data_IF_771899694514
#
_entry.id   IF_771899694514
#
_cell.length_a   1.000
_cell.length_b   1.000
_cell.length_c   1.000
_cell.angle_alpha   90.00
_cell.angle_beta   90.00
_cell.angle_gamma   90.00
#
_symmetry.space_group_name_H-M   'P 1'
#
loop_
_entity.id
_entity.type
_entity.pdbx_description
1 polymer ?
#
# COMPACT_ATOMS: atom_id res chain seq x y z
N UNK A 1 6.65 14.57 -0.33
CA UNK A 1 7.36 13.53 -0.45
C UNK A 1 6.15 12.17 -0.07
N UNK A 2 5.57 11.38 -0.77
CA UNK A 2 5.09 10.26 0.03
C UNK A 2 5.99 9.15 0.56
N UNK A 3 5.44 8.93 1.68
CA UNK A 3 6.61 7.75 2.49
C UNK A 3 5.48 6.85 3.05
N UNK A 4 5.26 5.45 2.52
CA UNK A 4 4.48 4.50 3.28
C UNK A 4 5.51 3.68 4.09
N UNK A 5 5.77 3.37 5.48
CA UNK A 5 6.43 2.39 6.12
C UNK A 5 5.71 1.27 6.78
N UNK A 6 6.67 0.17 7.08
CA UNK A 6 6.17 -1.06 8.06
C UNK A 6 5.07 -1.90 7.28
N UNK A 7 4.44 -1.79 6.15
CA UNK A 7 3.43 -2.33 5.45
C UNK A 7 3.10 -3.15 5.22
N UNK A 8 1.65 -3.65 6.14
CA UNK A 8 1.46 -4.77 6.37
C UNK A 8 0.28 -5.48 6.29
N UNK A 9 -0.10 -6.80 6.14
CA UNK A 9 -1.38 -6.99 6.10
C UNK A 9 -2.20 -6.84 7.05
N UNK A 10 -3.96 -6.53 7.10
CA UNK A 10 -4.69 -6.14 8.09
C UNK A 10 -5.76 -6.94 7.97
N UNK A 11 -6.74 -6.70 8.76
CA UNK A 11 -8.52 -6.58 8.56
C UNK A 11 -8.88 -5.54 8.37
N UNK A 12 -10.11 -5.89 7.07
CA UNK A 12 -10.93 -4.85 6.75
C UNK A 12 -11.46 -3.67 7.98
N UNK A 13 -11.40 -2.80 7.67
CA UNK A 13 -12.06 -1.83 8.81
C UNK A 13 -13.18 -1.19 8.16
N UNK A 14 -13.70 -1.13 7.11
CA UNK A 14 -14.94 -1.02 6.61
C UNK A 14 -16.10 -1.89 5.95
N UNK A 15 -17.07 -1.98 6.48
CA UNK A 15 -18.21 -3.24 5.31
C UNK A 15 -17.96 -3.29 4.04
N UNK A 16 -17.51 -2.02 3.31
CA UNK A 16 -17.32 -2.13 1.93
C UNK A 16 -15.95 -3.33 1.91
N UNK A 17 -14.85 -2.93 2.31
CA UNK A 17 -13.49 -3.96 2.30
C UNK A 17 -14.09 -5.34 2.89
N UNK A 18 -15.09 -5.53 4.01
CA UNK A 18 -15.44 -6.80 4.35
C UNK A 18 -15.78 -7.31 3.17
N UNK A 19 -16.57 -7.13 2.51
CA UNK A 19 -17.40 -7.29 1.24
C UNK A 19 -16.84 -7.80 0.16
N UNK A 20 -15.59 -6.98 0.20
CA UNK A 20 -14.31 -7.26 -0.76
C UNK A 20 -13.83 -8.37 -1.01
N UNK A 21 -13.13 -8.53 0.62
CA UNK A 21 -12.76 -9.45 0.61
C UNK A 21 -13.64 -11.08 1.15
N UNK A 22 -14.89 -11.34 1.58
CA UNK A 22 -15.82 -11.79 1.48
C UNK A 22 -16.10 -12.64 -0.37
N UNK A 23 -15.91 -11.82 -0.89
CA UNK A 23 -16.28 -12.36 -3.16
C UNK A 23 -15.36 -12.11 -3.34
N UNK A 24 -13.85 -11.24 -2.60
CA UNK A 24 -12.76 -11.84 -3.96
C UNK A 24 -11.60 -11.82 -3.00
N UNK A 25 -11.61 -12.26 -1.87
CA UNK A 25 -10.31 -12.49 -1.45
C UNK A 25 -9.48 -11.54 -0.83
N UNK A 26 -9.58 -10.09 -1.36
CA UNK A 26 -8.91 -8.72 -1.11
C UNK A 26 -8.65 -8.87 0.09
N UNK A 27 -6.60 -8.81 0.12
CA UNK A 27 -5.72 -8.66 1.20
C UNK A 27 -5.47 -7.30 1.81
N UNK A 28 -5.50 -6.63 2.62
CA UNK A 28 -6.05 -5.24 2.89
C UNK A 28 -4.48 -5.08 3.30
N UNK A 29 -3.76 -4.41 3.01
CA UNK A 29 -2.47 -3.84 3.40
C UNK A 29 -2.46 -2.11 4.04
N UNK A 30 -1.79 -2.29 5.00
CA UNK A 30 -1.49 -0.75 5.92
C UNK A 30 -0.20 -0.21 6.67
N UNK A 31 -0.22 0.82 6.25
CA UNK A 31 1.38 1.29 7.06
C UNK A 31 0.97 1.33 8.45
N UNK A 32 2.15 1.61 9.13
CA UNK A 32 2.35 2.10 10.93
C UNK A 32 1.60 2.93 11.21
N UNK A 33 0.83 3.70 10.70
CA UNK A 33 0.23 4.74 10.64
C UNK A 33 -1.24 4.05 10.82
N UNK A 34 -1.55 2.87 10.22
CA UNK A 34 -2.67 2.41 9.67
C UNK A 34 -3.43 2.54 8.39
N UNK A 35 -2.90 3.92 8.03
CA UNK A 35 -3.34 4.14 6.10
C UNK A 35 -3.50 2.81 5.59
N UNK A 36 -4.26 3.04 4.41
CA UNK A 36 -4.18 2.10 3.29
C UNK A 36 -3.65 2.13 2.42
N UNK A 37 -2.96 1.09 2.04
CA UNK A 37 -2.07 1.19 0.68
C UNK A 37 -2.91 1.22 -0.37
N UNK A 38 -3.98 0.87 -0.68
CA UNK A 38 -5.06 1.06 -2.05
C UNK A 38 -5.62 2.67 -1.93
N UNK A 39 -5.88 3.30 -0.72
CA UNK A 39 -6.04 4.29 -0.80
C UNK A 39 -5.14 5.62 -1.53
N UNK A 40 -3.92 5.13 -0.28
CA UNK A 40 -2.80 6.12 -0.44
C UNK A 40 -2.43 5.80 -1.79
N UNK A 41 -1.95 5.15 -3.00
CA UNK A 41 -1.36 5.31 -4.05
C UNK A 41 -2.05 6.19 -5.03
N UNK A 42 -3.49 6.60 -4.67
CA UNK A 42 -3.66 7.70 -5.44
C UNK A 42 -3.53 9.21 -5.61
N UNK A 43 -2.77 9.38 -4.24
CA UNK A 43 -1.80 10.57 -3.48
C UNK A 43 -0.33 10.75 -4.19
N UNK A 44 -0.05 9.19 -5.14
CA UNK A 44 1.79 9.61 -5.09
C UNK A 44 1.48 10.63 -6.71
N UNK A 45 2.52 11.20 -7.01
CA UNK A 45 2.92 12.11 -8.45
C UNK A 45 2.79 11.38 -9.26
N UNK A 46 2.92 11.59 -10.65
CA UNK A 46 2.68 10.66 -11.76
C UNK A 46 4.23 10.89 -12.01
N UNK A 47 4.68 12.04 -12.04
CA UNK A 47 6.06 11.96 -12.59
C UNK A 47 7.56 12.08 -11.24
N UNK A 48 6.78 10.95 -10.46
CA UNK A 48 7.87 10.99 -9.41
C UNK A 48 9.11 9.04 -9.53
N UNK A 49 9.66 9.13 -8.97
CA UNK A 49 10.01 7.23 -8.76
C UNK A 49 9.35 6.87 -7.45
N UNK A 50 8.91 5.78 -7.44
CA UNK A 50 8.43 4.81 -6.17
C UNK A 50 9.47 3.93 -5.80
N UNK A 51 10.09 3.75 -5.02
CA UNK A 51 11.14 3.04 -4.32
C UNK A 51 10.35 2.21 -2.92
N UNK A 52 10.16 0.86 -3.32
CA UNK A 52 10.17 -0.10 -2.23
C UNK A 52 11.54 -0.61 -1.66
N UNK A 53 11.58 -0.88 -0.64
CA UNK A 53 12.99 -0.92 0.43
C UNK A 53 12.68 -2.25 1.50
N UNK A 54 13.29 -2.83 2.06
CA UNK A 54 12.96 -4.30 2.63
C UNK A 54 13.61 -3.36 4.47
N UNK A 55 13.09 -3.94 5.54
CA UNK A 55 13.87 -3.58 6.82
C UNK A 55 14.93 -3.20 6.92
N UNK A 56 16.00 -4.21 5.95
CA UNK A 56 17.37 -3.66 6.18
C UNK A 56 17.63 -2.27 5.38
N UNK A 57 16.89 -1.63 5.10
CA UNK A 57 16.81 -0.31 3.90
C UNK A 57 17.02 -0.86 2.61
N UNK A 58 17.38 -1.92 2.28
CA UNK A 58 17.42 -2.35 0.60
C UNK A 58 16.61 -2.21 -0.29
N UNK A 59 17.16 -1.44 -1.04
CA UNK A 59 16.10 -1.08 -2.42
C UNK A 59 16.09 -2.85 -2.97
N UNK A 60 14.55 -3.00 -2.86
CA UNK A 60 14.19 -4.33 -3.47
C UNK A 60 12.96 -3.94 -5.38
N UNK A 61 12.59 -2.93 -5.25
CA UNK A 61 11.56 -2.10 -6.57
C UNK A 61 12.45 -1.03 -6.46
N UNK A 62 11.25 -1.10 -7.87
CA UNK A 62 11.85 0.61 -8.18
C UNK A 62 10.93 0.74 -9.95
N UNK A 63 10.01 1.68 -9.48
CA UNK A 63 9.28 2.01 -10.44
C UNK A 63 8.25 3.22 -10.64
N UNK A 64 7.51 3.88 -11.42
CA UNK A 64 6.91 5.23 -11.82
C UNK A 64 5.71 4.98 -12.07
N UNK A 65 5.18 3.68 -11.61
CA UNK A 65 3.88 3.57 -11.18
C UNK A 65 3.81 2.72 -10.03
N UNK A 66 2.85 3.47 -9.12
CA UNK A 66 3.06 2.88 -7.73
C UNK A 66 1.81 1.37 -8.05
N UNK A 67 1.22 1.16 -8.55
CA UNK A 67 0.46 0.21 -8.76
C UNK A 67 0.57 -1.11 -9.50
N UNK A 68 1.31 -0.80 -10.23
CA UNK A 68 2.36 -2.05 -10.84
C UNK A 68 3.21 -3.05 -9.89
#
# INVERSE_FOLDING_TARGET
MMHLKNIVAGNPKTPEQYQLTKKFGVVWLFDEDGKNWYEEQKKFSADSLKIAYDKNNIIVDINKDVSA
#
